data_IF_166626830405
#
_entry.id   IF_166626830405
#
_cell.length_a   1.000
_cell.length_b   1.000
_cell.length_c   1.000
_cell.angle_alpha   90.00
_cell.angle_beta   90.00
_cell.angle_gamma   90.00
#
_symmetry.space_group_name_H-M   'P 1'
#
loop_
_entity.id
_entity.type
_entity.pdbx_description
1 polymer ?
#
# COMPACT_ATOMS: atom_id res chain seq x y z
N UNK A 1 26.46 -7.97 -21.80
CA UNK A 1 26.14 -7.37 -20.47
C UNK A 1 25.55 -8.44 -19.92
N UNK A 2 25.94 -8.43 -18.64
CA UNK A 2 25.42 -9.47 -17.33
C UNK A 2 24.13 -8.70 -17.62
N UNK A 3 23.02 -9.91 -17.52
CA UNK A 3 21.32 -9.12 -16.48
C UNK A 3 21.86 -9.04 -15.46
N UNK A 4 21.15 -8.01 -15.24
CA UNK A 4 21.32 -7.42 -13.51
C UNK A 4 19.52 -7.15 -12.84
N UNK A 5 19.48 -7.85 -11.88
CA UNK A 5 17.85 -7.69 -11.21
C UNK A 5 17.93 -6.08 -10.31
N UNK A 6 16.61 -6.02 -9.76
CA UNK A 6 16.06 -4.66 -9.32
C UNK A 6 14.65 -5.52 -8.48
N UNK A 7 15.13 -5.31 -7.11
CA UNK A 7 13.73 -6.07 -7.00
C UNK A 7 13.01 -5.04 -5.80
N UNK A 8 11.75 -4.99 -5.29
CA UNK A 8 11.17 -4.23 -4.95
C UNK A 8 10.59 -4.71 -3.84
N UNK A 9 10.44 -4.50 -2.77
CA UNK A 9 9.22 -4.79 -1.36
C UNK A 9 8.74 -3.68 -0.91
N UNK A 10 7.75 -3.87 -0.01
CA UNK A 10 6.46 -3.31 0.66
C UNK A 10 6.80 -4.17 2.06
N UNK A 11 7.50 -3.91 3.13
CA UNK A 11 7.48 -4.32 4.65
C UNK A 11 6.88 -3.88 5.14
N UNK A 12 6.68 -2.70 5.52
CA UNK A 12 5.56 -1.99 7.10
C UNK A 12 5.12 -0.82 6.38
N UNK A 13 4.32 0.27 7.50
CA UNK A 13 3.44 1.12 6.71
C UNK A 13 4.54 2.22 6.47
N UNK A 14 5.42 2.09 7.66
CA UNK A 14 6.69 3.26 7.62
C UNK A 14 8.13 2.70 7.94
N UNK A 15 8.93 3.31 7.72
CA UNK A 15 10.37 3.12 8.02
C UNK A 15 10.92 4.07 9.05
N UNK A 16 11.77 3.75 9.94
CA UNK A 16 12.39 4.94 11.04
C UNK A 16 13.42 5.02 10.20
N UNK A 17 13.56 5.50 9.26
CA UNK A 17 15.03 5.96 8.64
C UNK A 17 16.40 6.15 9.12
N UNK A 18 16.02 7.33 10.22
CA UNK A 18 17.31 7.59 10.99
C UNK A 18 18.15 6.58 11.87
N UNK A 19 17.03 6.03 12.28
CA UNK A 19 17.94 4.83 13.28
C UNK A 19 18.46 3.35 12.49
N UNK A 20 17.61 3.09 10.88
CA UNK A 20 18.29 2.16 10.53
C UNK A 20 19.37 2.56 9.55
N UNK A 21 19.56 3.90 9.03
CA UNK A 21 21.11 3.94 8.64
C UNK A 21 21.88 3.53 9.94
N UNK A 22 21.89 4.21 11.18
CA UNK A 22 22.81 4.28 11.93
C UNK A 22 22.97 2.46 12.02
N UNK A 23 22.21 1.76 12.57
CA UNK A 23 22.12 0.14 12.09
C UNK A 23 22.71 -0.62 10.73
N UNK A 24 22.75 0.02 10.05
CA UNK A 24 23.02 -0.33 8.58
C UNK A 24 24.58 0.02 8.55
N UNK A 25 24.81 1.63 8.90
CA UNK A 25 26.43 1.83 8.96
C UNK A 25 27.14 1.48 10.17
N UNK A 26 26.64 0.78 10.78
CA UNK A 26 27.53 -0.30 12.03
C UNK A 26 27.14 -2.12 11.42
N UNK A 27 26.94 -2.24 10.48
CA UNK A 27 26.95 -3.55 9.87
C UNK A 27 28.04 -3.43 8.72
N UNK A 28 28.59 -2.17 8.68
CA UNK A 28 29.40 -1.78 6.96
C UNK A 28 28.94 -1.46 5.99
N UNK A 29 27.66 -0.99 5.56
CA UNK A 29 26.98 -0.48 4.77
C UNK A 29 27.17 0.76 4.78
N UNK A 30 27.12 1.36 3.88
CA UNK A 30 27.90 2.98 3.17
C UNK A 30 26.56 3.96 2.78
N UNK A 31 26.57 5.21 3.37
CA UNK A 31 25.41 5.66 3.47
C UNK A 31 25.93 6.67 2.12
N UNK A 32 24.97 6.84 1.08
CA UNK A 32 25.15 7.20 -0.02
C UNK A 32 24.29 8.76 0.51
N UNK A 33 25.23 10.07 0.52
CA UNK A 33 24.67 11.92 1.28
C UNK A 33 25.22 12.36 -0.22
N UNK A 34 25.21 11.77 -1.70
CA UNK A 34 25.18 12.76 -2.32
C UNK A 34 23.67 13.07 -3.46
N UNK A 35 22.40 12.72 -2.65
CA UNK A 35 21.03 12.62 -2.98
C UNK A 35 20.83 14.16 -2.64
N UNK A 36 20.19 14.93 -3.55
CA UNK A 36 19.68 16.41 -3.55
C UNK A 36 18.82 16.72 -2.16
N UNK A 37 18.83 17.22 -1.45
CA UNK A 37 18.25 17.98 -0.07
C UNK A 37 16.29 17.42 -0.21
N UNK A 38 16.00 17.95 -1.69
CA UNK A 38 14.67 17.68 -1.56
C UNK A 38 14.09 16.29 -2.33
N UNK A 39 15.09 15.42 -2.42
CA UNK A 39 14.83 13.83 -1.99
C UNK A 39 14.66 13.71 -1.02
N UNK A 40 13.93 14.09 -0.26
CA UNK A 40 13.38 13.84 1.23
C UNK A 40 13.31 12.30 1.63
N UNK A 41 12.96 12.24 2.42
CA UNK A 41 12.38 10.36 2.93
C UNK A 41 12.52 9.64 2.58
N UNK A 42 13.78 9.62 2.28
CA UNK A 42 14.47 8.37 1.68
C UNK A 42 16.01 8.51 2.18
N UNK A 43 16.58 7.08 2.41
CA UNK A 43 17.57 6.46 2.57
C UNK A 43 18.57 5.42 0.90
N UNK A 44 19.37 5.79 0.97
CA UNK A 44 20.17 4.90 0.26
C UNK A 44 21.58 4.24 1.08
N UNK A 45 21.88 3.48 0.48
CA UNK A 45 23.10 2.27 1.04
C UNK A 45 23.64 1.96 -0.14
N UNK A 46 24.95 2.00 -0.20
CA UNK A 46 25.70 1.56 -1.32
C UNK A 46 26.84 0.32 -1.03
N UNK A 47 26.78 -0.59 -1.53
CA UNK A 47 27.64 -1.90 -1.03
C UNK A 47 28.95 -2.09 -2.46
N UNK A 48 29.59 -2.61 -1.74
CA UNK A 48 30.71 -2.87 -2.77
C UNK A 48 30.51 -4.80 -3.27
N UNK A 49 30.09 -5.37 -2.56
CA UNK A 49 30.09 -6.87 -2.83
C UNK A 49 28.16 -6.75 -3.69
N UNK A 50 28.57 -6.50 -4.92
CA UNK A 50 27.55 -6.80 -5.55
C UNK A 50 27.13 -8.43 -6.31
N UNK A 51 25.84 -8.58 -6.73
CA UNK A 51 25.22 -9.67 -7.18
C UNK A 51 26.14 -10.49 -8.88
N UNK A 52 26.19 -9.33 -9.40
CA UNK A 52 26.61 -9.53 -10.60
C UNK A 52 27.96 -7.98 -10.89
N UNK A 53 28.91 -8.42 -11.87
CA UNK A 53 29.95 -7.59 -12.45
C UNK A 53 29.32 -6.56 -13.39
N UNK A 54 29.88 -5.05 -12.95
CA UNK A 54 29.51 -4.31 -13.89
C UNK A 54 29.18 -3.34 -13.12
N UNK A 55 28.29 -3.24 -12.27
CA UNK A 55 26.98 -2.10 -11.40
C UNK A 55 27.66 -2.81 -10.04
N UNK A 56 28.02 -1.82 -9.06
CA UNK A 56 27.79 -1.91 -7.43
C UNK A 56 26.22 -2.31 -7.08
N UNK A 57 26.41 -2.72 -5.99
CA UNK A 57 25.00 -2.83 -5.40
C UNK A 57 24.40 -1.67 -4.61
N UNK A 58 23.30 -1.19 -4.62
CA UNK A 58 22.86 -0.09 -4.16
C UNK A 58 21.06 -0.73 -3.71
N UNK A 59 20.94 0.32 -2.47
CA UNK A 59 19.60 -0.30 -1.79
C UNK A 59 18.86 0.92 -1.48
N UNK A 60 17.97 1.26 -2.15
CA UNK A 60 17.17 2.35 -1.45
C UNK A 60 15.62 2.60 -0.44
N UNK A 61 15.56 2.46 0.79
CA UNK A 61 14.66 2.69 1.30
C UNK A 61 13.65 3.73 1.53
N UNK A 62 12.32 3.92 0.89
CA UNK A 62 11.89 5.03 1.10
C UNK A 62 10.87 4.60 2.63
N UNK A 63 10.57 5.94 3.47
CA UNK A 63 10.24 6.05 4.57
C UNK A 63 8.93 5.79 5.01
N UNK A 64 8.21 5.43 3.44
CA UNK A 64 6.64 5.07 2.93
C UNK A 64 6.90 3.13 3.51
N UNK A 65 7.48 2.57 3.97
CA UNK A 65 7.74 1.38 4.22
C UNK A 65 8.28 0.67 3.25
N UNK A 66 9.04 0.90 2.13
CA UNK A 66 9.49 -0.08 0.67
C UNK A 66 11.09 0.17 1.11
N UNK A 67 11.56 -1.12 0.41
CA UNK A 67 13.03 -1.36 0.25
C UNK A 67 13.21 -1.63 -1.37
N UNK A 68 14.17 -1.15 -2.20
CA UNK A 68 14.66 -1.51 -3.36
C UNK A 68 15.56 -1.84 -3.43
N UNK A 69 16.05 -2.79 -3.90
CA UNK A 69 17.57 -3.45 -4.29
C UNK A 69 18.06 -3.76 -5.80
N UNK A 70 19.04 -3.05 -5.81
CA UNK A 70 19.42 -3.08 -7.13
C UNK A 70 21.00 -3.57 -6.98
N UNK A 71 21.28 -4.66 -8.39
CA UNK A 71 22.05 -5.88 -7.99
C UNK A 71 23.04 -6.41 -6.26
N UNK A 72 22.05 -6.75 -5.52
CA UNK A 72 22.38 -7.30 -4.06
C UNK A 72 22.39 -8.67 -4.44
N UNK A 73 23.40 -9.32 -3.67
CA UNK A 73 22.99 -10.95 -3.29
C UNK A 73 21.87 -11.26 -2.38
N UNK A 74 21.15 -12.28 -2.53
CA UNK A 74 20.37 -13.14 -1.77
C UNK A 74 20.79 -12.98 -0.47
N UNK A 75 22.18 -13.16 -0.21
CA UNK A 75 22.10 -13.81 1.65
C UNK A 75 22.63 -12.14 1.52
N UNK A 76 22.82 -11.16 1.13
CA UNK A 76 22.63 -9.79 1.88
C UNK A 76 21.64 -8.88 1.78
N UNK A 77 20.41 -9.15 0.75
CA UNK A 77 19.08 -8.97 1.03
C UNK A 77 18.67 -9.18 2.54
N UNK A 78 18.50 -10.96 2.12
CA UNK A 78 18.60 -11.85 3.42
C UNK A 78 18.45 -11.02 4.71
N UNK A 79 19.37 -10.71 5.29
CA UNK A 79 20.39 -9.71 6.08
C UNK A 79 20.15 -8.27 6.57
N UNK A 80 19.95 -7.35 5.57
CA UNK A 80 19.10 -6.22 5.48
C UNK A 80 17.78 -6.44 5.46
N UNK A 81 17.03 -7.48 5.24
CA UNK A 81 15.75 -7.49 6.03
C UNK A 81 15.45 -7.87 7.13
N UNK A 82 16.46 -8.45 8.03
CA UNK A 82 16.38 -8.86 9.38
C UNK A 82 16.98 -7.29 10.06
N UNK A 83 17.68 -6.62 9.46
CA UNK A 83 17.73 -5.54 10.23
C UNK A 83 16.83 -4.84 10.15
N UNK A 84 16.36 -4.53 8.95
CA UNK A 84 15.19 -3.71 8.51
C UNK A 84 13.66 -4.48 9.94
N UNK A 85 13.24 -5.18 9.76
CA UNK A 85 12.77 -5.68 10.31
C UNK A 85 12.22 -4.86 12.49
N UNK A 86 13.48 -4.62 12.65
CA UNK A 86 13.78 -3.59 13.97
C UNK A 86 13.46 -2.22 14.18
N UNK A 87 13.01 -2.03 12.95
CA UNK A 87 12.99 -0.46 12.23
C UNK A 87 11.42 0.08 11.57
N UNK A 88 10.90 -0.94 11.75
CA UNK A 88 9.46 -0.90 10.81
C UNK A 88 8.25 -0.41 11.82
N UNK A 89 7.65 0.11 11.04
CA UNK A 89 6.19 0.99 12.03
C UNK A 89 4.89 0.09 10.82
N UNK A 90 4.46 -0.79 11.97
CA UNK A 90 3.39 -1.41 11.61
C UNK A 90 4.10 -2.52 10.87
N UNK A 91 4.56 -3.22 11.04
CA UNK A 91 4.86 -4.50 9.99
C UNK A 91 3.73 -5.00 9.03
N UNK A 92 4.16 -5.61 8.13
CA UNK A 92 3.31 -6.29 7.13
C UNK A 92 3.16 -8.18 7.38
N UNK A 93 2.83 -8.61 6.91
CA UNK A 93 2.89 -10.32 6.96
C UNK A 93 4.01 -10.41 5.94
N UNK A 94 4.97 -11.46 6.23
CA UNK A 94 6.24 -11.84 5.54
C UNK A 94 5.68 -12.88 4.77
N UNK A 95 5.03 -13.86 4.52
CA UNK A 95 4.28 -14.17 3.13
C UNK A 95 3.67 -13.25 2.24
N UNK A 96 2.99 -12.21 2.59
CA UNK A 96 2.30 -10.98 1.94
C UNK A 96 3.46 -10.18 1.28
N UNK A 97 4.46 -10.02 1.96
CA UNK A 97 5.84 -9.17 1.58
C UNK A 97 6.57 -9.91 0.24
N UNK A 98 6.35 -10.86 0.96
CA UNK A 98 7.23 -11.89 -0.44
C UNK A 98 6.45 -12.45 -1.96
N UNK A 99 4.82 -12.32 -1.78
CA UNK A 99 4.30 -12.22 -2.51
C UNK A 99 3.75 -11.15 -3.62
N UNK A 100 3.59 -10.19 -3.19
CA UNK A 100 3.50 -8.80 -3.34
C UNK A 100 4.95 -8.04 -3.77
N UNK A 101 6.15 -8.53 -4.08
CA UNK A 101 7.12 -8.00 -4.77
C UNK A 101 7.13 -7.72 -5.96
N UNK A 102 8.03 -6.60 -6.84
CA UNK A 102 7.95 -6.10 -7.76
C UNK A 102 9.53 -6.64 -8.42
N UNK A 103 9.70 -7.54 -9.06
CA UNK A 103 11.45 -7.89 -9.86
C UNK A 103 11.43 -6.81 -11.28
N UNK A 104 12.21 -6.37 -11.58
CA UNK A 104 12.60 -5.90 -13.16
C UNK A 104 14.08 -6.20 -13.01
N UNK A 105 14.20 -6.55 -14.23
CA UNK A 105 15.43 -7.28 -15.09
C UNK A 105 16.02 -5.38 -15.54
N UNK A 106 17.47 -5.41 -15.15
CA UNK A 106 18.06 -4.59 -15.94
C UNK A 106 19.45 -4.63 -16.58
N UNK A 107 19.95 -3.49 -17.63
CA UNK A 107 21.03 -3.89 -18.01
C UNK A 107 21.90 -2.43 -18.30
N UNK A 108 23.00 -2.24 -18.43
CA UNK A 108 23.84 -1.09 -18.94
C UNK A 108 23.98 -1.04 -20.23
N UNK A 109 23.86 0.24 -20.60
CA UNK A 109 24.31 0.49 -22.45
C UNK A 109 24.73 1.69 -22.22
N UNK A 110 24.97 2.33 -23.56
CA UNK A 110 25.60 3.23 -24.06
C UNK A 110 24.22 4.03 -24.48
N UNK A 111 23.95 5.38 -24.42
CA UNK A 111 23.25 6.26 -24.55
C UNK A 111 21.53 6.28 -23.25
N UNK A 112 21.09 6.95 -23.18
CA UNK A 112 19.24 7.07 -22.74
C UNK A 112 18.85 6.28 -21.69
N UNK A 113 18.71 6.18 -20.63
CA UNK A 113 18.16 5.47 -19.69
C UNK A 113 16.55 5.65 -20.20
N UNK A 114 16.53 3.91 -20.17
CA UNK A 114 14.40 4.04 -20.28
C UNK A 114 14.46 2.60 -20.00
N UNK A 115 12.74 2.33 -19.99
CA UNK A 115 12.17 1.34 -19.69
C UNK A 115 11.66 1.07 -20.70
N UNK A 116 11.77 -0.27 -21.19
CA UNK A 116 11.52 -0.95 -22.38
C UNK A 116 11.58 -2.17 -22.40
N UNK A 117 9.92 -2.81 -22.98
CA UNK A 117 9.46 -3.91 -22.90
C UNK A 117 9.66 -5.15 -21.46
N UNK A 118 9.50 -3.87 -20.33
CA UNK A 118 10.08 -4.62 -18.98
C UNK A 118 10.99 -4.91 -18.61
N UNK A 119 12.37 -4.46 -19.33
CA UNK A 119 13.40 -3.79 -19.12
C UNK A 119 14.22 -2.94 -18.97
N UNK A 120 15.32 -2.10 -17.51
CA UNK A 120 15.53 -1.26 -17.62
C UNK A 120 16.69 -1.17 -18.45
N UNK A 121 17.34 0.01 -19.04
CA UNK A 121 18.39 -0.05 -19.67
C UNK A 121 18.70 1.09 -18.84
N UNK A 122 20.26 1.29 -18.88
CA UNK A 122 20.64 2.58 -17.62
C UNK A 122 21.71 2.26 -18.39
N UNK A 123 22.05 4.19 -18.30
CA UNK A 123 22.90 4.99 -19.32
C UNK A 123 24.23 4.53 -18.95
N UNK A 124 25.60 3.60 -19.64
CA UNK A 124 26.52 3.66 -18.82
C UNK A 124 27.86 4.65 -18.56
N UNK A 125 27.41 5.62 -19.07
CA UNK A 125 28.22 7.12 -19.23
C UNK A 125 28.05 7.64 -18.37
N UNK A 126 26.84 7.53 -17.71
CA UNK A 126 26.77 8.66 -16.32
C UNK A 126 28.02 8.90 -15.30
N UNK A 127 28.07 9.52 -14.93
CA UNK A 127 28.18 9.75 -13.57
C UNK A 127 28.29 8.72 -12.65
N UNK A 128 28.41 8.52 -11.20
CA UNK A 128 27.83 8.17 -10.05
C UNK A 128 26.40 8.76 -9.52
N UNK A 129 26.62 10.25 -9.40
CA UNK A 129 25.67 10.72 -8.84
C UNK A 129 24.38 10.91 -10.05
N UNK A 130 24.16 10.90 -10.85
CA UNK A 130 23.50 11.21 -12.22
C UNK A 130 22.45 9.82 -12.16
N UNK A 131 23.37 8.58 -12.28
CA UNK A 131 23.40 7.45 -12.43
C UNK A 131 22.45 6.48 -11.14
N UNK A 132 22.62 7.80 -9.99
CA UNK A 132 22.40 6.90 -8.81
C UNK A 132 20.38 8.01 -8.55
N UNK A 133 20.71 9.02 -9.42
CA UNK A 133 19.18 9.93 -9.50
C UNK A 133 18.38 9.08 -10.79
N UNK A 134 18.96 8.43 -11.63
CA UNK A 134 18.05 8.01 -12.39
C UNK A 134 17.66 6.15 -11.69
N UNK A 135 18.80 5.52 -11.01
CA UNK A 135 17.71 4.16 -10.32
C UNK A 135 16.77 4.82 -9.42
N UNK A 136 17.19 5.92 -8.77
CA UNK A 136 15.94 6.68 -7.77
C UNK A 136 14.64 6.60 -8.23
N UNK A 137 14.66 7.56 -9.93
CA UNK A 137 13.21 7.32 -10.21
C UNK A 137 12.18 6.34 -10.61
N UNK A 138 13.48 5.24 -11.29
CA UNK A 138 13.11 3.51 -11.20
C UNK A 138 12.43 3.41 -10.18
N UNK A 139 12.89 3.37 -8.66
CA UNK A 139 12.83 3.01 -7.67
C UNK A 139 11.96 3.76 -7.02
N UNK A 140 11.04 4.58 -7.02
CA UNK A 140 10.17 5.51 -6.51
C UNK A 140 8.92 4.93 -7.28
N UNK A 141 9.58 4.71 -8.65
CA UNK A 141 7.99 3.94 -9.25
C UNK A 141 7.82 2.74 -8.63
N UNK A 142 8.84 1.70 -8.63
CA UNK A 142 8.62 0.47 -7.61
C UNK A 142 7.67 0.32 -6.50
N UNK A 143 8.16 1.47 -5.51
CA UNK A 143 8.14 1.46 -4.64
C UNK A 143 6.62 1.93 -4.43
N UNK A 144 5.96 2.56 -5.46
CA UNK A 144 4.69 2.67 -5.50
C UNK A 144 3.40 1.52 -5.84
N UNK A 145 4.37 0.99 -6.92
CA UNK A 145 3.50 -0.46 -7.23
C UNK A 145 3.59 -1.35 -5.87
N UNK A 146 4.58 -1.45 -5.32
CA UNK A 146 4.60 -2.98 -4.09
C UNK A 146 3.62 -2.15 -3.11
N UNK A 147 3.73 -0.93 -2.30
CA UNK A 147 2.72 -0.52 -1.63
C UNK A 147 1.02 -0.26 -1.59
N UNK A 148 0.83 -0.06 -3.30
CA UNK A 148 -0.50 -0.34 -3.36
C UNK A 148 -0.52 -1.59 -3.78
N UNK A 149 0.27 -3.02 -4.09
CA UNK A 149 0.04 -3.94 -4.13
C UNK A 149 -0.48 -4.35 -2.71
N UNK A 150 0.07 -4.43 -1.65
CA UNK A 150 -0.53 -4.86 0.03
C UNK A 150 -1.54 -4.00 0.08
N UNK A 151 -1.89 -2.72 -0.38
CA UNK A 151 -3.23 -2.01 -0.23
C UNK A 151 -4.40 -3.04 -1.08
N UNK A 152 -4.22 -2.91 -2.60
CA UNK A 152 -4.92 -4.13 -2.68
C UNK A 152 -4.78 -5.31 -2.02
N UNK A 153 -4.48 -6.09 -1.97
CA UNK A 153 -4.60 -7.16 -1.07
C UNK A 153 -5.06 -7.31 -0.24
N UNK A 154 -5.21 -5.59 0.93
CA UNK A 154 -5.82 -5.70 2.18
C UNK A 154 -7.28 -5.08 2.04
N UNK A 155 -7.24 -4.60 0.99
CA UNK A 155 -8.89 -4.11 0.22
C UNK A 155 -9.80 -5.53 -0.05
N UNK A 156 -8.90 -6.76 -1.07
CA UNK A 156 -9.40 -7.99 -1.50
C UNK A 156 -9.93 -8.59 0.08
N UNK A 157 -8.76 -8.90 0.45
CA UNK A 157 -9.36 -9.34 2.16
C UNK A 157 -10.51 -9.07 2.65
N UNK A 158 -11.09 -7.87 2.91
CA UNK A 158 -11.77 -6.93 3.38
C UNK A 158 -13.02 -7.59 2.69
N UNK A 159 -12.84 -7.30 1.38
CA UNK A 159 -14.03 -8.05 0.36
C UNK A 159 -14.20 -9.01 0.58
N UNK A 160 -13.65 -10.25 0.47
CA UNK A 160 -13.88 -11.37 1.03
C UNK A 160 -14.80 -11.30 2.34
N UNK A 161 -14.45 -10.95 3.35
CA UNK A 161 -14.96 -10.85 4.77
C UNK A 161 -16.44 -10.27 4.69
N UNK A 162 -17.28 -9.66 3.67
CA UNK A 162 -18.24 -9.20 3.66
C UNK A 162 -19.02 -9.72 2.01
N UNK A 163 -18.43 -10.48 1.39
CA UNK A 163 -19.23 -10.89 0.49
C UNK A 163 -20.04 -11.17 0.56
N UNK A 164 -20.69 -12.66 1.81
CA UNK A 164 -21.61 -13.34 1.88
C UNK A 164 -22.91 -12.10 2.64
N UNK A 165 -22.68 -11.10 2.52
CA UNK A 165 -23.96 -10.09 2.66
C UNK A 165 -24.47 -9.67 1.22
N UNK A 166 -23.88 -9.05 0.47
CA UNK A 166 -25.09 -8.93 -0.60
C UNK A 166 -25.61 -9.98 -1.14
N UNK A 167 -25.20 -11.48 -1.24
CA UNK A 167 -25.75 -12.88 -1.32
C UNK A 167 -26.56 -13.35 -0.73
N UNK A 168 -26.39 -12.83 0.84
CA UNK A 168 -27.68 -13.34 1.36
C UNK A 168 -28.64 -12.43 1.12
N UNK A 169 -28.31 -11.02 0.96
CA UNK A 169 -29.54 -9.94 0.74
C UNK A 169 -30.60 -10.56 -0.67
N UNK A 170 -29.61 -10.82 -1.86
CA UNK A 170 -30.37 -11.09 -2.73
C UNK A 170 -31.57 -12.38 -2.76
N UNK A 171 -30.98 -13.54 -1.76
CA UNK A 171 -31.74 -14.55 -1.43
C UNK A 171 -32.70 -14.20 -0.51
N UNK A 172 -32.85 -12.84 -0.44
CA UNK A 172 -34.11 -12.97 0.39
C UNK A 172 -33.94 -13.16 1.98
N UNK A 173 -32.67 -13.49 2.05
CA UNK A 173 -32.51 -14.54 3.82
C UNK A 173 -32.00 -13.12 4.30
N UNK A 174 -32.24 -13.39 5.75
CA UNK A 174 -31.79 -12.73 6.78
C UNK A 174 -30.71 -12.48 7.09
N UNK A 175 -29.96 -11.32 6.64
CA UNK A 175 -28.83 -11.12 6.93
C UNK A 175 -27.98 -10.93 8.65
N UNK A 176 -27.30 -12.09 9.18
CA UNK A 176 -27.45 -12.62 10.63
C UNK A 176 -25.98 -12.04 11.24
N UNK A 177 -25.87 -10.63 10.91
CA UNK A 177 -24.91 -10.08 11.54
C UNK A 177 -25.37 -9.06 12.56
N UNK A 178 -25.06 -9.18 13.68
CA UNK A 178 -24.83 -7.68 14.49
C UNK A 178 -24.87 -6.66 14.52
N UNK A 179 -25.22 -5.77 15.47
CA UNK A 179 -25.14 -4.15 15.02
C UNK A 179 -23.39 -4.13 15.95
N UNK A 180 -23.20 -4.66 16.47
CA UNK A 180 -21.41 -4.61 16.91
C UNK A 180 -20.82 -5.31 15.74
N UNK A 181 -20.93 -6.47 15.42
CA UNK A 181 -20.73 -7.11 13.71
C UNK A 181 -19.80 -5.94 12.69
N UNK A 182 -21.71 -5.21 12.40
CA UNK A 182 -21.55 -4.25 11.59
C UNK A 182 -21.24 -3.36 11.67
N UNK A 183 -20.60 -2.77 12.94
CA UNK A 183 -19.66 -1.30 13.44
C UNK A 183 -18.58 -1.80 13.18
N UNK A 184 -18.07 -3.05 13.77
CA UNK A 184 -16.46 -3.71 13.76
C UNK A 184 -15.79 -3.69 12.56
N UNK A 185 -17.21 -4.26 11.36
CA UNK A 185 -16.77 -4.01 9.85
C UNK A 185 -16.33 -2.44 9.44
N UNK A 186 -17.72 -1.92 9.52
CA UNK A 186 -17.48 -0.47 9.63
C UNK A 186 -16.06 0.19 10.18
N UNK A 187 -15.56 0.24 11.02
CA UNK A 187 -14.37 0.05 11.54
C UNK A 187 -12.89 -0.24 10.92
N UNK A 188 -12.99 -1.05 10.56
CA UNK A 188 -12.31 -1.87 9.85
C UNK A 188 -11.47 -0.97 8.32
N UNK A 189 -12.79 -0.94 7.76
CA UNK A 189 -13.32 -0.22 6.47
C UNK A 189 -12.67 0.80 6.32
N UNK A 190 -13.07 1.71 7.63
CA UNK A 190 -12.50 3.41 8.07
C UNK A 190 -10.95 3.22 8.40
N UNK A 191 -10.39 2.13 9.13
CA UNK A 191 -9.23 2.13 9.24
C UNK A 191 -8.07 2.39 8.06
N UNK A 192 -8.96 1.09 7.14
CA UNK A 192 -8.09 0.94 5.48
C UNK A 192 -8.23 2.16 4.92
N UNK A 193 -8.99 2.58 4.89
CA UNK A 193 -9.37 3.63 3.68
C UNK A 193 -8.28 5.16 4.29
N UNK A 194 -8.35 5.43 5.86
CA UNK A 194 -7.46 6.29 6.54
C UNK A 194 -5.80 5.48 5.91
N UNK A 195 -5.26 4.50 6.18
CA UNK A 195 -4.16 4.33 6.16
C UNK A 195 -3.56 4.79 4.46
N UNK A 196 -4.68 4.20 3.56
CA UNK A 196 -4.66 4.78 1.95
C UNK A 196 -4.47 6.07 1.88
N UNK A 197 -5.39 7.18 2.38
CA UNK A 197 -5.18 8.12 2.58
C UNK A 197 -4.37 8.98 3.15
N UNK A 198 -3.79 8.50 3.71
CA UNK A 198 -2.55 9.01 4.60
C UNK A 198 -1.61 8.97 3.69
N UNK A 199 -1.57 7.94 2.63
CA UNK A 199 -0.23 7.76 1.47
C UNK A 199 -0.56 8.60 0.21
N UNK A 200 -2.14 9.03 0.28
CA UNK A 200 -2.36 9.41 -1.00
C UNK A 200 -1.79 10.48 -1.62
N UNK A 201 -0.71 11.31 -0.99
CA UNK A 201 -0.01 12.74 -1.02
C UNK A 201 1.23 11.79 -2.21
N UNK A 202 1.70 10.05 -2.34
CA UNK A 202 2.75 9.32 -2.98
C UNK A 202 2.25 9.30 -3.79
N UNK A 203 1.32 9.39 -4.00
CA UNK A 203 0.39 8.93 -5.36
C UNK A 203 0.39 10.27 -6.79
N UNK A 204 1.07 11.29 -6.55
CA UNK A 204 1.02 12.69 -7.04
C UNK A 204 2.58 12.38 -7.30
N UNK A 205 2.66 12.62 -8.76
CA UNK A 205 4.31 12.87 -9.11
C UNK A 205 4.98 13.85 -8.45
N UNK A 206 6.67 13.31 -7.32
CA UNK A 206 6.83 14.53 -6.21
C UNK A 206 7.37 15.56 -6.81
N UNK A 207 7.37 16.64 -6.29
CA UNK A 207 7.92 17.65 -6.47
C UNK A 207 9.73 17.93 -6.44
N UNK A 208 10.30 16.85 -6.11
CA UNK A 208 11.54 16.36 -6.74
C UNK A 208 11.64 15.98 -8.16
N UNK A 209 10.59 15.90 -8.47
CA UNK A 209 11.06 16.03 -10.11
C UNK A 209 10.96 17.17 -11.59
N UNK A 210 10.12 18.42 -10.53
CA UNK A 210 9.89 19.70 -11.18
C UNK A 210 10.85 20.71 -12.07
N UNK A 211 12.17 20.35 -12.05
CA UNK A 211 12.91 21.09 -12.93
C UNK A 211 14.29 19.64 -13.12
N UNK A 212 13.49 18.20 -13.05
CA UNK A 212 14.16 17.40 -13.79
C UNK A 212 13.45 16.66 -14.58
N UNK A 213 12.95 17.10 -15.86
CA UNK A 213 12.17 16.61 -17.27
C UNK A 213 12.23 14.81 -17.07
N UNK A 214 14.09 15.00 -17.76
CA UNK A 214 14.93 13.32 -17.59
C UNK A 214 14.29 12.02 -16.55
N UNK A 215 14.24 12.67 -15.29
CA UNK A 215 14.08 11.85 -14.47
C UNK A 215 12.62 11.62 -14.34
N UNK A 216 11.71 12.97 -14.47
CA UNK A 216 10.09 12.48 -14.57
C UNK A 216 9.94 11.85 -15.43
N UNK A 217 10.71 11.69 -17.01
CA UNK A 217 10.27 10.97 -17.97
C UNK A 217 10.44 9.36 -17.69
N UNK A 218 11.19 9.09 -16.80
CA UNK A 218 11.85 7.62 -16.34
C UNK A 218 10.74 7.13 -15.10
N UNK A 219 10.50 7.86 -14.41
CA UNK A 219 9.43 7.86 -13.30
C UNK A 219 8.18 7.28 -14.21
N UNK A 220 7.61 8.66 -15.12
CA UNK A 220 6.19 8.36 -15.49
C UNK A 220 6.19 7.17 -16.27
N UNK A 221 6.64 6.56 -17.27
CA UNK A 221 6.86 5.25 -17.89
C UNK A 221 6.57 4.27 -17.12
N UNK A 222 7.78 4.06 -16.04
CA UNK A 222 7.79 3.08 -15.35
C UNK A 222 6.24 2.82 -14.45
N UNK A 223 6.10 4.32 -13.90
CA UNK A 223 4.69 4.16 -13.39
C UNK A 223 3.36 3.64 -14.33
N UNK A 224 3.64 4.09 -15.64
CA UNK A 224 2.83 3.56 -16.84
C UNK A 224 2.91 1.87 -17.35
N UNK A 225 3.99 1.70 -17.20
CA UNK A 225 4.12 -0.15 -17.45
C UNK A 225 3.91 -0.71 -16.52
N UNK A 226 4.15 -0.10 -15.12
CA UNK A 226 3.13 -0.97 -14.25
C UNK A 226 1.85 -0.58 -13.45
N UNK A 227 1.26 0.74 -14.30
CA UNK A 227 -0.89 0.49 -14.67
C UNK A 227 -0.59 0.91 -13.24
N UNK A 228 0.04 1.77 -12.91
CA UNK A 228 -0.35 2.61 -11.63
C UNK A 228 -1.51 3.28 -11.22
N UNK A 229 -1.52 4.38 -11.97
CA UNK A 229 -2.84 4.93 -12.32
C UNK A 229 -4.05 4.61 -12.30
N UNK A 230 -4.19 3.48 -13.14
CA UNK A 230 -5.74 2.52 -13.20
C UNK A 230 -5.35 1.55 -12.24
N UNK A 231 -4.69 0.99 -11.25
CA UNK A 231 -4.72 0.01 -10.45
C UNK A 231 -5.44 0.94 -9.39
N UNK A 232 -4.66 2.33 -8.86
CA UNK A 232 -5.40 3.32 -7.77
C UNK A 232 -6.64 3.55 -8.50
N UNK A 233 -6.82 3.46 -9.23
CA UNK A 233 -8.39 3.80 -9.85
C UNK A 233 -9.32 3.08 -9.28
N UNK A 234 -9.12 1.77 -9.60
CA UNK A 234 -9.68 0.43 -9.53
C UNK A 234 -9.62 0.02 -8.06
N UNK A 235 -8.44 0.26 -7.23
CA UNK A 235 -8.85 0.25 -5.77
C UNK A 235 -9.75 1.09 -4.94
N UNK A 236 -9.79 2.68 -5.70
CA UNK A 236 -10.73 3.41 -5.13
C UNK A 236 -12.34 3.07 -5.37
N UNK A 237 -12.74 2.84 -6.62
CA UNK A 237 -13.58 2.24 -7.01
C UNK A 237 -14.20 1.14 -6.11
N UNK A 238 -13.23 0.24 -5.53
CA UNK A 238 -13.43 -1.45 -4.99
C UNK A 238 -14.09 -0.44 -3.31
N UNK A 239 -13.02 1.09 -2.82
CA UNK A 239 -13.45 0.90 -1.55
C UNK A 239 -14.54 1.23 -1.64
N UNK A 240 -14.85 2.52 -2.26
CA UNK A 240 -15.80 2.96 -2.74
C UNK A 240 -17.41 2.42 -2.60
N UNK A 241 -17.75 1.17 -3.49
CA UNK A 241 -18.19 0.41 -3.09
C UNK A 241 -18.49 -0.21 -1.70
N UNK A 242 -17.49 -0.78 -1.02
CA UNK A 242 -17.48 -1.39 0.02
C UNK A 242 -18.19 -0.09 0.92
N UNK A 243 -17.66 0.82 1.38
CA UNK A 243 -18.38 1.72 2.25
C UNK A 243 -20.05 2.19 1.75
N UNK A 244 -20.36 2.33 0.41
CA UNK A 244 -21.85 1.99 0.05
C UNK A 244 -22.51 0.98 0.72
N UNK A 245 -21.82 -0.19 0.06
CA UNK A 245 -22.12 -1.57 1.09
C UNK A 245 -22.77 -1.71 2.54
N UNK A 246 -21.32 -0.90 3.26
CA UNK A 246 -21.26 -0.52 4.87
C UNK A 246 -22.34 0.08 5.63
N UNK A 247 -22.69 0.78 4.70
CA UNK A 247 -23.57 1.66 4.83
C UNK A 247 -25.06 1.44 4.61
N UNK A 248 -25.47 0.79 3.80
CA UNK A 248 -26.93 0.19 3.14
C UNK A 248 -26.58 -0.96 4.58
N UNK A 249 -25.69 -1.43 4.83
CA UNK A 249 -25.93 -2.57 6.41
C UNK A 249 -26.13 -2.13 7.71
N UNK A 250 -25.43 -0.69 8.27
CA UNK A 250 -25.97 0.42 8.72
C UNK A 250 -27.39 0.82 8.78
N UNK A 251 -28.06 1.35 7.67
CA UNK A 251 -29.33 2.22 7.30
C UNK A 251 -30.46 0.41 7.54
N UNK A 252 -30.22 -0.77 7.13
CA UNK A 252 -31.25 -1.52 7.59
C UNK A 252 -31.21 -2.47 8.94
N UNK A 253 -30.30 -2.10 9.78
CA UNK A 253 -30.08 -2.44 11.29
C UNK A 253 -31.08 -0.95 11.57
N UNK A 254 -30.53 -0.11 11.66
CA UNK A 254 -31.33 1.05 12.14
C UNK A 254 -33.15 1.28 12.04
N UNK A 255 -33.60 1.12 10.51
CA UNK A 255 -34.56 0.48 10.19
C UNK A 255 -35.41 -0.79 11.48
N UNK A 256 -34.63 -1.76 11.55
CA UNK A 256 -35.32 -3.00 12.39
C UNK A 256 -35.44 -2.80 13.82
N UNK A 257 -34.70 -1.49 14.13
CA UNK A 257 -34.78 -0.98 15.87
C UNK A 257 -35.43 -0.31 15.63
N UNK A 258 -36.09 0.36 14.69
CA UNK A 258 -37.14 1.78 14.57
C UNK A 258 -38.22 1.27 14.49
N UNK A 259 -38.37 -0.41 13.93
CA UNK A 259 -39.29 -0.99 13.45
C UNK A 259 -40.22 -1.98 15.02
N UNK A 260 -38.90 -2.33 15.64
CA UNK A 260 -39.22 -2.29 17.29
C UNK A 260 -39.73 -1.83 18.39
N UNK A 261 -39.11 -0.15 18.43
CA UNK A 261 -39.56 0.72 18.98
C UNK A 261 -41.36 1.34 18.54
N UNK A 262 -41.63 1.21 17.33
CA UNK A 262 -42.91 1.38 16.74
C UNK A 262 -44.21 -0.03 17.68
N UNK A 263 -43.52 -1.18 17.44
CA UNK A 263 -44.15 -2.23 17.96
C UNK A 263 -44.61 -1.98 19.52
N UNK A 264 -43.60 -1.03 19.75
CA UNK A 264 -43.87 -1.62 21.15
C UNK A 264 -44.42 -0.74 21.81
N UNK A 265 -44.40 0.46 21.53
CA UNK A 265 -45.42 1.64 21.34
C UNK A 265 -46.97 1.44 20.88
N UNK A 266 -47.26 0.95 19.79
CA UNK A 266 -48.11 -0.07 19.42
C UNK A 266 -49.05 -1.04 20.78
N UNK A 267 -48.14 -1.69 21.25
CA UNK A 267 -49.16 -2.67 22.08
C UNK A 267 -48.81 -2.22 23.17
N UNK A 268 -48.18 -0.85 23.49
CA UNK A 268 -48.52 -0.08 25.03
C UNK A 268 -49.98 1.05 24.81
N UNK A 269 -50.17 0.97 23.60
CA UNK A 269 -51.31 2.07 23.71
C UNK A 269 -52.80 0.87 23.56
N UNK A 270 -52.34 -0.16 22.93
CA UNK A 270 -53.30 -1.31 22.99
C UNK A 270 -53.58 -1.61 24.19
N UNK A 271 -52.44 -2.25 25.22
CA UNK A 271 -53.05 -2.51 26.68
C UNK A 271 -53.37 -1.14 27.02
N UNK A 272 -53.43 0.10 27.32
CA UNK A 272 -54.33 1.14 27.75
C UNK A 272 -55.68 1.12 27.48
N UNK A 273 -56.27 1.36 26.10
CA UNK A 273 -56.88 0.98 25.50
C UNK A 273 -57.81 0.13 26.16
N UNK A 274 -57.10 -1.12 26.48
CA UNK A 274 -58.28 -2.43 26.87
C UNK A 274 -58.58 -2.41 28.63
N UNK A 275 -57.41 -1.70 28.92
CA UNK A 275 -57.43 -0.93 30.51
C UNK A 275 -58.62 0.07 30.68
N UNK A 276 -59.05 0.73 29.82
CA UNK A 276 -60.11 1.82 29.93
C UNK A 276 -61.19 0.99 29.65
N UNK A 277 -61.19 0.32 28.50
CA UNK A 277 -62.78 -0.37 28.14
C UNK A 277 -62.74 -1.10 29.61
N UNK A 278 -61.95 -1.97 30.31
CA UNK A 278 -62.25 -2.54 31.21
C UNK A 278 -62.76 -1.86 31.80
N UNK A 279 -62.28 -0.30 32.71
CA UNK A 279 -63.16 -0.14 33.98
C UNK A 279 -64.24 0.61 33.55
N UNK A 280 -64.83 0.51 31.85
CA UNK A 280 -66.19 1.26 31.26
C UNK A 280 -67.13 0.19 31.70
N UNK A 281 -66.78 -0.96 31.76
CA UNK A 281 -67.58 -2.46 31.73
C UNK A 281 -67.81 -2.65 32.74
N UNK A 282 -67.04 -3.04 33.94
CA UNK A 282 -66.90 -3.26 34.95
C UNK A 282 -66.86 -2.44 36.43
#
# INVERSE_FOLDING_TARGET
MDLMHCIAFATADEYHLGSLSQDLTSHGYVEVTSLPRDAANILVMGMESSAKEGDPGTIFFFREGAAVFWNVKDKTMKHVMQVLEKHEIQPYEIALVHWENEELNYIKTEGQSKLHRGEIKLNSELDLDDAILEKFAFSNALCLSVKLAIWEASLDKFIESIQSIPEALKAGKKVKLSHEEVMQKMGELFALRHRINLSSDFLITPDFYWDRENLEELYDKTCQFLSITRRVKVMNEKLQHCMELTDLMRNHLHEKRALRLEWMIVILITIEVMFELGRVFF
#
